data_IF_592663113086
#
_entry.id   IF_592663113086
#
_cell.length_a   1.000
_cell.length_b   1.000
_cell.length_c   1.000
_cell.angle_alpha   90.00
_cell.angle_beta   90.00
_cell.angle_gamma   90.00
#
_symmetry.space_group_name_H-M   'P 1'
#
loop_
_entity.id
_entity.type
_entity.pdbx_description
1 polymer ?
#
# COMPACT_ATOMS: atom_id res chain seq x y z
N UNK A 1 -12.91 13.66 -37.81
CA UNK A 1 -13.36 13.59 -36.64
C UNK A 1 -12.82 11.97 -36.55
N UNK A 2 -11.32 12.28 -35.22
CA UNK A 2 -10.65 11.00 -34.67
C UNK A 2 -9.37 11.39 -34.00
N UNK A 3 -8.71 12.37 -34.19
CA UNK A 3 -7.72 12.57 -33.10
C UNK A 3 -7.65 13.26 -31.89
N UNK A 4 -8.63 14.19 -32.03
CA UNK A 4 -8.98 14.21 -30.79
C UNK A 4 -9.57 13.74 -29.61
N UNK A 5 -10.41 12.46 -29.94
CA UNK A 5 -10.85 11.50 -28.96
C UNK A 5 -9.74 10.76 -29.09
N UNK A 6 -8.95 10.21 -29.85
CA UNK A 6 -8.16 9.50 -29.42
C UNK A 6 -6.94 9.92 -28.20
N UNK A 7 -6.57 11.65 -27.86
CA UNK A 7 -6.01 12.06 -26.97
C UNK A 7 -6.63 12.11 -25.96
N UNK A 8 -7.73 12.18 -26.07
CA UNK A 8 -8.53 12.31 -24.85
C UNK A 8 -9.10 10.82 -23.91
N UNK A 9 -9.06 9.87 -24.82
CA UNK A 9 -8.85 9.02 -24.40
C UNK A 9 -7.44 8.14 -23.88
N UNK A 10 -6.31 8.67 -24.03
CA UNK A 10 -5.11 8.58 -23.70
C UNK A 10 -4.59 9.62 -22.35
N UNK A 11 -4.90 10.62 -22.48
CA UNK A 11 -5.48 11.11 -21.24
C UNK A 11 -5.85 10.81 -19.93
N UNK A 12 -7.06 9.61 -19.58
CA UNK A 12 -7.82 9.46 -18.83
C UNK A 12 -7.40 8.02 -17.98
N UNK A 13 -5.90 7.21 -18.92
CA UNK A 13 -5.51 6.40 -18.54
C UNK A 13 -4.39 6.23 -17.62
N UNK A 14 -3.70 7.39 -17.42
CA UNK A 14 -2.73 7.76 -16.49
C UNK A 14 -2.92 8.28 -15.22
N UNK A 15 -4.11 8.39 -15.06
CA UNK A 15 -4.71 9.09 -13.14
C UNK A 15 -4.70 7.82 -12.11
N UNK A 16 -4.60 6.78 -12.75
CA UNK A 16 -4.70 5.74 -12.11
C UNK A 16 -3.23 5.36 -11.71
N UNK A 17 -2.34 6.45 -11.66
CA UNK A 17 -0.84 6.19 -10.92
C UNK A 17 -0.68 6.03 -9.06
N UNK A 18 -0.73 4.91 -8.63
CA UNK A 18 -0.33 4.34 -7.72
C UNK A 18 -0.57 5.43 -6.71
N UNK A 19 -1.68 6.20 -6.14
CA UNK A 19 -1.59 6.94 -4.74
C UNK A 19 -1.69 5.60 -3.73
N UNK A 20 -1.12 5.85 -2.99
CA UNK A 20 -1.48 4.90 -1.96
C UNK A 20 -2.32 5.84 -0.94
N UNK A 21 -3.76 5.00 -0.38
CA UNK A 21 -4.94 5.78 -0.40
C UNK A 21 -4.01 6.71 1.02
N UNK A 22 -5.09 7.56 1.51
CA UNK A 22 -4.60 8.75 1.89
C UNK A 22 -4.33 7.80 4.01
N UNK A 23 -5.31 6.73 3.54
CA UNK A 23 -4.95 5.65 5.29
C UNK A 23 -2.89 5.25 5.00
N UNK A 24 -2.36 5.44 3.75
CA UNK A 24 -1.05 5.20 4.13
C UNK A 24 -0.43 6.28 4.53
N UNK A 25 -1.16 8.01 4.27
CA UNK A 25 -0.22 8.91 5.35
C UNK A 25 -0.03 8.85 6.70
N UNK A 26 -1.42 8.19 7.15
CA UNK A 26 -1.73 7.67 8.43
C UNK A 26 -0.40 7.35 9.18
N UNK A 27 0.29 6.57 8.52
CA UNK A 27 1.21 5.30 9.01
C UNK A 27 2.44 5.78 8.42
N UNK A 28 2.95 6.76 8.36
CA UNK A 28 3.82 7.74 7.64
C UNK A 28 5.09 7.44 8.35
N UNK A 29 4.85 7.32 9.59
CA UNK A 29 5.92 7.16 10.43
C UNK A 29 6.27 5.99 10.84
N UNK A 30 5.45 4.65 10.49
CA UNK A 30 6.04 3.24 10.84
C UNK A 30 6.01 2.78 9.22
N UNK A 31 6.08 3.30 8.22
CA UNK A 31 6.03 2.73 7.32
C UNK A 31 7.14 2.04 6.09
N UNK A 32 7.62 0.94 6.20
CA UNK A 32 8.57 0.23 6.26
C UNK A 32 8.49 -0.94 5.99
N UNK A 33 9.60 -1.87 4.69
CA UNK A 33 9.06 -2.93 4.52
C UNK A 33 9.21 -3.78 5.69
N UNK A 34 9.40 -5.36 6.10
CA UNK A 34 9.54 -5.79 7.38
C UNK A 34 9.46 -7.42 6.90
N UNK A 35 9.70 -8.15 7.17
CA UNK A 35 9.63 -9.95 7.05
C UNK A 35 8.69 -10.32 9.00
N UNK A 36 7.72 -10.28 8.25
CA UNK A 36 6.53 -11.28 9.60
C UNK A 36 7.00 -12.33 10.42
N UNK A 37 7.43 -13.15 10.19
CA UNK A 37 8.54 -14.29 10.05
C UNK A 37 9.41 -14.01 11.07
N UNK A 38 10.62 -13.07 11.01
CA UNK A 38 11.77 -12.92 11.28
C UNK A 38 11.40 -11.76 12.89
N UNK A 39 12.30 -11.91 13.73
CA UNK A 39 12.56 -11.59 14.93
C UNK A 39 13.89 -10.82 15.00
N UNK A 40 14.52 -9.67 14.79
CA UNK A 40 13.27 -8.55 15.04
C UNK A 40 12.56 -8.77 13.40
N UNK A 41 11.55 -8.24 12.88
CA UNK A 41 10.75 -8.53 11.67
C UNK A 41 11.37 -6.96 10.97
N UNK A 42 12.03 -5.94 11.39
CA UNK A 42 12.60 -5.09 10.41
C UNK A 42 11.93 -3.20 11.56
N UNK A 43 10.59 -3.62 12.35
CA UNK A 43 9.99 -2.88 12.37
C UNK A 43 10.42 -1.53 13.09
N UNK A 44 10.18 -0.17 13.54
CA UNK A 44 10.58 0.52 14.73
C UNK A 44 9.64 0.45 15.94
N UNK A 45 9.78 0.66 16.78
CA UNK A 45 9.16 0.27 18.02
C UNK A 45 7.89 1.47 17.94
N UNK A 46 6.95 0.56 18.34
CA UNK A 46 5.39 0.83 18.04
C UNK A 46 4.67 0.93 17.49
N UNK A 47 5.65 0.19 16.48
CA UNK A 47 5.23 -0.46 14.64
C UNK A 47 5.11 -2.09 14.78
N UNK A 48 3.77 -2.45 13.74
CA UNK A 48 3.56 -3.83 13.92
C UNK A 48 3.91 -4.46 12.47
N UNK A 49 4.20 -5.30 12.22
CA UNK A 49 4.56 -5.58 10.62
C UNK A 49 3.42 -6.16 10.24
N UNK A 50 2.75 -6.27 9.35
CA UNK A 50 1.02 -6.39 9.00
C UNK A 50 1.64 -7.32 7.67
N UNK A 51 1.20 -8.56 7.52
CA UNK A 51 1.89 -9.52 6.44
C UNK A 51 1.03 -9.56 4.79
N UNK A 52 1.86 -9.03 3.64
CA UNK A 52 1.18 -8.60 2.91
C UNK A 52 0.50 -10.17 2.27
N UNK A 53 -0.91 -10.36 1.71
CA UNK A 53 -1.74 -10.95 1.06
C UNK A 53 -1.14 -11.69 0.21
N UNK A 54 -0.30 -10.90 -1.44
CA UNK A 54 0.21 -11.52 -2.21
C UNK A 54 1.77 -12.41 -2.20
N UNK A 55 2.65 -11.33 -1.18
CA UNK A 55 3.44 -12.24 -0.74
C UNK A 55 3.93 -12.44 0.88
N UNK A 56 3.30 -13.55 1.24
CA UNK A 56 3.25 -13.96 2.73
C UNK A 56 4.69 -13.61 3.38
N UNK A 57 5.72 -14.06 2.85
CA UNK A 57 6.92 -13.97 3.64
C UNK A 57 7.34 -12.34 3.71
N UNK A 58 6.46 -11.73 2.95
CA UNK A 58 6.90 -9.70 3.39
C UNK A 58 5.86 -9.18 3.66
N UNK A 59 5.79 -8.09 4.47
CA UNK A 59 4.97 -6.88 4.82
C UNK A 59 5.65 -5.67 4.66
N UNK A 60 4.20 -4.62 5.57
CA UNK A 60 4.90 -3.70 5.73
C UNK A 60 4.43 -3.33 7.34
N UNK A 61 5.48 -2.41 7.84
CA UNK A 61 5.01 -1.77 9.34
C UNK A 61 4.13 -0.60 9.21
N UNK A 62 3.04 -0.93 10.01
CA UNK A 62 2.40 0.04 10.45
C UNK A 62 1.83 0.35 11.75
N UNK A 63 1.70 1.58 12.02
CA UNK A 63 0.97 1.90 13.30
C UNK A 63 -0.09 1.15 13.42
N UNK A 64 0.09 -0.06 14.41
CA UNK A 64 -1.33 -0.17 15.21
C UNK A 64 -2.70 0.17 15.62
N UNK A 65 -2.26 1.98 15.64
CA UNK A 65 -3.28 2.52 16.10
C UNK A 65 -4.40 3.29 15.14
N UNK A 66 -3.99 3.43 13.94
CA UNK A 66 -4.29 3.89 12.52
C UNK A 66 -5.34 2.89 11.82
N UNK A 67 -6.39 2.81 11.15
CA UNK A 67 -6.94 1.93 10.34
C UNK A 67 -6.34 1.50 9.13
N UNK A 68 -5.98 0.21 9.68
CA UNK A 68 -5.46 -0.76 8.46
C UNK A 68 -5.93 -0.36 6.90
N UNK A 69 -5.27 -0.22 5.85
CA UNK A 69 -5.77 0.46 4.83
C UNK A 69 -6.46 -0.36 3.88
N UNK A 70 -7.21 -0.49 3.17
CA UNK A 70 -8.41 -1.68 2.65
C UNK A 70 -7.85 -2.45 1.95
N UNK A 71 -6.56 -1.97 0.88
CA UNK A 71 -6.59 -2.93 0.13
C UNK A 71 -5.42 -4.09 0.66
N UNK A 72 -4.81 -3.50 1.96
CA UNK A 72 -4.11 -4.49 2.44
C UNK A 72 -4.73 -5.67 3.32
N UNK A 73 -6.28 -5.30 3.22
CA UNK A 73 -7.05 -6.40 3.89
C UNK A 73 -7.79 -7.25 2.19
N UNK A 74 -7.86 -6.42 1.18
CA UNK A 74 -8.70 -7.69 0.48
C UNK A 74 -7.88 -7.59 -0.60
N UNK A 75 -6.28 -7.68 -0.49
CA UNK A 75 -5.95 -7.83 -1.76
C UNK A 75 -6.03 -9.94 -1.59
N UNK A 76 -7.06 -10.10 -1.23
CA UNK A 76 -7.41 -12.16 -1.79
C UNK A 76 -8.43 -12.29 -1.50
N UNK A 77 -9.62 -11.47 -2.01
CA UNK A 77 -11.27 -11.69 -2.35
C UNK A 77 -11.24 -11.49 -4.30
#
# INVERSE_FOLDING_TARGET
MSTLQMLLFFGLVMTVAASWSSDYHEHAHCLAHCHPDKCPSGCQSGCLCYRRFDYPNHGYCLDPSKKIPDHFRNLGK
#
